data_IF_947095374844
#
_entry.id   IF_947095374844
#
_cell.length_a   1.000
_cell.length_b   1.000
_cell.length_c   1.000
_cell.angle_alpha   90.00
_cell.angle_beta   90.00
_cell.angle_gamma   90.00
#
_symmetry.space_group_name_H-M   'P 1'
#
loop_
_entity.id
_entity.type
_entity.pdbx_description
1 polymer ?
#
# COMPACT_ATOMS: atom_id res chain seq x y z
N UNK A 1 19.89 -32.04 15.26
CA UNK A 1 20.57 -30.54 15.47
C UNK A 1 19.54 -29.51 16.18
N UNK A 2 19.62 -29.64 17.49
CA UNK A 2 18.82 -28.60 18.55
C UNK A 2 19.33 -27.38 17.74
N UNK A 3 18.38 -26.33 18.00
CA UNK A 3 19.22 -24.64 17.72
C UNK A 3 19.99 -24.22 18.85
N UNK A 4 20.61 -23.35 18.55
CA UNK A 4 21.54 -22.90 19.62
C UNK A 4 20.23 -22.03 20.52
N UNK A 5 20.54 -22.24 21.94
CA UNK A 5 19.83 -20.90 23.14
C UNK A 5 19.97 -19.77 22.56
N UNK A 6 18.70 -19.09 22.61
CA UNK A 6 18.74 -17.44 22.04
C UNK A 6 18.42 -17.32 21.11
N UNK A 7 18.79 -18.88 20.37
CA UNK A 7 18.00 -18.69 18.33
C UNK A 7 16.91 -19.09 18.05
N UNK A 8 16.17 -19.28 18.96
CA UNK A 8 14.57 -20.34 19.31
C UNK A 8 13.82 -19.11 18.19
N UNK A 9 12.61 -19.66 16.96
CA UNK A 9 12.18 -19.10 16.74
C UNK A 9 10.83 -18.54 17.24
N UNK A 10 10.75 -17.49 17.80
CA UNK A 10 9.58 -16.90 18.70
C UNK A 10 7.71 -16.39 17.63
N UNK A 11 7.05 -16.78 17.51
CA UNK A 11 5.38 -16.44 17.17
C UNK A 11 5.13 -15.70 18.13
N UNK A 12 5.19 -14.12 17.20
CA UNK A 12 4.72 -12.76 17.64
C UNK A 12 3.36 -12.91 17.12
N UNK A 13 2.32 -12.09 17.53
CA UNK A 13 1.45 -11.35 17.34
C UNK A 13 1.00 -9.93 17.60
N UNK A 14 0.31 -9.21 16.75
CA UNK A 14 -0.08 -8.24 16.49
C UNK A 14 -1.39 -8.11 16.60
N UNK A 15 -2.10 -6.64 17.00
CA UNK A 15 -3.46 -6.45 16.78
C UNK A 15 -3.18 -4.72 15.82
N UNK A 16 -3.91 -4.59 14.83
CA UNK A 16 -3.69 -3.34 14.49
C UNK A 16 -5.38 -2.84 14.55
N UNK A 17 -4.77 -1.25 15.24
CA UNK A 17 -6.34 -0.61 15.01
C UNK A 17 -5.97 0.74 14.24
N UNK A 18 -7.35 0.95 13.51
CA UNK A 18 -7.53 1.67 12.13
C UNK A 18 -7.91 2.92 12.83
N UNK A 19 -7.48 4.05 12.76
CA UNK A 19 -8.06 5.40 13.09
C UNK A 19 -8.38 6.42 11.44
N UNK A 20 -9.42 7.16 11.62
CA UNK A 20 -9.66 7.76 10.31
C UNK A 20 -8.42 8.74 10.09
N UNK A 21 -7.85 9.44 8.80
CA UNK A 21 -6.85 10.40 8.67
C UNK A 21 -7.99 11.32 8.28
N UNK A 22 -7.02 12.43 8.67
CA UNK A 22 -8.36 14.10 7.84
C UNK A 22 -7.75 14.07 6.21
N UNK A 23 -7.85 12.77 5.01
CA UNK A 23 -7.15 13.23 4.22
C UNK A 23 -8.50 12.23 3.14
N UNK A 24 -8.10 12.99 2.06
CA UNK A 24 -9.13 12.28 0.88
C UNK A 24 -9.24 12.85 -0.07
N UNK A 25 -8.88 11.97 -1.01
CA UNK A 25 -8.74 12.15 -2.78
C UNK A 25 -9.85 11.77 -3.19
N UNK A 26 -10.02 12.87 -4.56
CA UNK A 26 -11.27 12.78 -4.97
C UNK A 26 -10.64 12.17 -6.53
N UNK A 27 -9.25 12.61 -6.99
CA UNK A 27 -8.73 12.28 -8.50
C UNK A 27 -7.15 11.90 -8.28
N UNK A 28 -6.70 11.62 -9.15
CA UNK A 28 -5.38 11.27 -9.26
C UNK A 28 -4.43 12.27 -8.28
N UNK A 29 -4.85 13.39 -8.86
CA UNK A 29 -3.50 14.54 -8.34
C UNK A 29 -3.48 14.78 -6.79
N UNK A 30 -5.11 14.88 -6.38
CA UNK A 30 -5.08 15.01 -4.85
C UNK A 30 -4.43 13.41 -4.51
N UNK A 31 -4.50 12.29 -5.10
CA UNK A 31 -3.90 11.23 -4.63
C UNK A 31 -2.57 11.32 -4.35
N UNK A 32 -1.77 11.81 -5.25
CA UNK A 32 -0.41 11.80 -5.41
C UNK A 32 0.13 12.94 -4.18
N UNK A 33 -0.83 13.83 -3.73
CA UNK A 33 -0.34 14.96 -2.85
C UNK A 33 -0.30 14.66 -1.48
N UNK A 34 -1.41 13.62 -1.74
CA UNK A 34 -1.91 12.69 -0.07
C UNK A 34 -0.66 11.81 0.41
N UNK A 35 -0.56 10.72 -0.94
CA UNK A 35 0.60 9.89 -0.61
C UNK A 35 1.51 10.28 -0.10
N UNK A 36 2.09 11.86 0.15
CA UNK A 36 3.91 12.51 0.35
C UNK A 36 3.20 12.67 1.48
N UNK A 37 2.00 12.95 2.26
CA UNK A 37 1.79 13.39 3.64
C UNK A 37 1.09 12.41 4.38
N UNK A 38 0.65 11.18 4.28
CA UNK A 38 0.47 9.89 4.79
C UNK A 38 1.66 9.29 5.79
N UNK A 39 1.48 8.67 6.86
CA UNK A 39 2.33 7.89 7.34
C UNK A 39 3.01 7.04 6.78
N UNK A 40 4.10 6.36 6.48
CA UNK A 40 4.48 4.97 5.92
C UNK A 40 3.74 4.00 6.37
N UNK A 41 2.89 3.90 7.98
CA UNK A 41 1.64 2.85 8.18
C UNK A 41 0.51 3.05 8.11
N UNK A 42 0.31 4.15 7.20
CA UNK A 42 -1.17 4.52 6.33
C UNK A 42 -1.04 3.61 5.11
N UNK A 43 0.38 3.89 4.02
CA UNK A 43 0.61 2.97 3.19
C UNK A 43 0.74 1.53 3.28
N UNK A 44 1.31 1.22 4.19
CA UNK A 44 1.33 -0.50 4.78
C UNK A 44 -0.08 -1.20 5.27
N UNK A 45 -1.10 -0.42 6.08
CA UNK A 45 -2.59 -0.53 5.68
C UNK A 45 -3.24 -1.09 4.23
N UNK A 46 -3.15 0.31 3.75
CA UNK A 46 -4.00 -0.14 2.68
C UNK A 46 -3.12 -0.74 1.25
N UNK A 47 -1.67 -1.04 1.07
CA UNK A 47 -1.31 -1.94 0.28
C UNK A 47 -0.98 -3.32 0.70
N UNK A 48 -0.46 -3.60 2.06
CA UNK A 48 -0.08 -5.34 2.73
C UNK A 48 -1.21 -5.33 3.32
N UNK A 49 -1.90 -4.58 4.55
CA UNK A 49 -2.82 -5.43 5.25
C UNK A 49 -4.09 -5.46 4.92
N UNK A 50 -4.09 -4.62 3.84
CA UNK A 50 -5.37 -4.45 2.70
C UNK A 50 -5.50 -6.24 2.22
N UNK A 51 -4.52 -6.42 1.49
CA UNK A 51 -4.62 -8.00 1.08
C UNK A 51 -4.91 -9.09 1.63
N UNK A 52 -4.42 -9.19 3.51
CA UNK A 52 -4.77 -10.01 4.14
C UNK A 52 -6.29 -9.68 4.61
N UNK A 53 -6.64 -8.38 4.54
CA UNK A 53 -7.94 -7.83 5.39
C UNK A 53 -9.01 -7.92 4.36
N UNK A 54 -8.33 -8.07 2.94
CA UNK A 54 -9.49 -8.15 2.07
C UNK A 54 -9.75 -9.63 1.33
N UNK A 55 -9.12 -10.40 1.83
CA UNK A 55 -8.71 -11.78 1.38
C UNK A 55 -8.97 -12.32 -0.32
N UNK A 56 -8.43 -11.10 -0.74
CA UNK A 56 -7.91 -10.93 -2.44
C UNK A 56 -6.20 -10.85 -2.06
N UNK A 57 -5.79 -10.95 -4.02
CA UNK A 57 -4.75 -10.45 -3.66
C UNK A 57 -4.68 -9.27 -4.05
N UNK A 58 -5.02 -8.38 -3.94
CA UNK A 58 -5.20 -6.98 -4.76
C UNK A 58 -5.18 -5.70 -2.91
N UNK A 59 -5.22 -4.63 -3.50
CA UNK A 59 -5.03 -3.74 -2.64
C UNK A 59 -6.25 -2.25 -2.60
N UNK A 60 -6.18 -1.64 -1.27
CA UNK A 60 -7.36 -0.65 -1.62
C UNK A 60 -7.14 0.45 -2.50
N UNK A 61 -5.88 0.94 -2.61
CA UNK A 61 -5.60 1.86 -3.55
C UNK A 61 -6.17 1.43 -5.07
N UNK A 62 -5.93 0.04 -5.53
CA UNK A 62 -6.47 -0.30 -6.59
C UNK A 62 -7.57 -0.45 -7.01
N UNK A 63 -8.43 -0.97 -5.87
CA UNK A 63 -9.60 -0.58 -5.86
C UNK A 63 -10.31 0.47 -6.29
N UNK A 64 -10.03 1.47 -5.54
CA UNK A 64 -9.92 3.15 -5.67
C UNK A 64 -10.23 3.66 -6.77
N UNK A 65 -8.92 3.33 -7.57
CA UNK A 65 -8.23 3.21 -9.23
C UNK A 65 -9.63 2.62 -9.66
N UNK A 66 -10.07 2.32 -9.47
CA UNK A 66 -10.61 1.04 -10.44
C UNK A 66 -12.55 1.76 -10.54
N UNK A 67 -12.47 2.19 -9.15
CA UNK A 67 -13.65 2.93 -9.29
C UNK A 67 -14.09 4.22 -9.61
N UNK A 68 -12.76 5.20 -9.90
CA UNK A 68 -12.58 5.92 -10.69
C UNK A 68 -12.07 5.97 -12.21
N UNK A 69 -12.31 4.84 -13.03
CA UNK A 69 -11.85 4.33 -13.92
C UNK A 69 -10.89 4.32 -14.53
N UNK A 70 -9.47 4.16 -13.37
CA UNK A 70 -7.81 4.12 -13.47
C UNK A 70 -7.90 3.00 -13.63
N UNK A 71 -8.46 2.13 -14.62
CA UNK A 71 -8.46 0.30 -14.74
C UNK A 71 -6.57 0.07 -14.67
N UNK A 72 -6.19 0.56 -16.10
CA UNK A 72 -4.79 0.05 -16.47
C UNK A 72 -4.12 0.36 -14.92
N UNK A 73 -3.68 1.90 -14.64
CA UNK A 73 -3.11 2.37 -13.45
C UNK A 73 -3.35 1.51 -12.04
N UNK A 74 -4.31 0.97 -11.82
CA UNK A 74 -4.95 -0.19 -10.82
C UNK A 74 -4.41 -1.24 -10.78
N UNK A 75 -4.42 -1.71 -12.23
CA UNK A 75 -3.67 -2.79 -12.25
C UNK A 75 -2.12 -3.12 -12.75
N UNK A 76 -1.56 -2.02 -13.36
CA UNK A 76 -0.19 -1.80 -12.38
C UNK A 76 0.46 -1.95 -11.39
N UNK A 77 -0.02 -1.09 -10.47
CA UNK A 77 -0.33 -1.07 -9.12
C UNK A 77 -0.10 -2.13 -8.64
N UNK A 78 -1.49 -2.87 -8.85
CA UNK A 78 -1.91 -4.28 -7.88
C UNK A 78 -1.06 -5.35 -8.04
N UNK A 79 0.02 -5.07 -9.24
CA UNK A 79 1.15 -5.97 -9.69
C UNK A 79 2.51 -5.69 -9.14
N UNK A 80 2.00 -4.60 -8.30
CA UNK A 80 3.73 -4.32 -7.67
C UNK A 80 4.27 -5.40 -6.38
N UNK A 81 4.98 -5.91 -6.70
CA UNK A 81 5.73 -6.77 -4.97
C UNK A 81 6.30 -6.18 -4.01
N UNK A 82 5.03 -6.10 -3.33
CA UNK A 82 5.90 -4.58 -2.15
C UNK A 82 6.70 -5.48 -1.55
N UNK A 83 7.22 -6.57 -1.21
CA UNK A 83 8.04 -7.03 -0.55
C UNK A 83 9.49 -7.54 -0.86
N UNK A 84 10.06 -6.44 -2.34
CA UNK A 84 11.03 -6.52 -3.02
C UNK A 84 11.91 -5.07 -2.97
N UNK A 85 11.18 -3.97 -2.04
CA UNK A 85 11.82 -3.09 -1.64
C UNK A 85 11.02 -2.42 -0.31
N UNK A 86 12.08 -1.03 0.00
CA UNK A 86 11.13 -0.61 1.25
C UNK A 86 9.98 0.36 0.49
N UNK A 87 9.34 0.23 1.75
CA UNK A 87 7.84 0.85 1.62
C UNK A 87 8.28 2.34 1.38
N UNK A 88 8.64 3.46 1.45
CA UNK A 88 9.23 4.32 1.24
C UNK A 88 9.53 4.39 -0.42
N UNK A 89 10.13 3.21 -1.04
CA UNK A 89 10.52 3.05 -2.54
C UNK A 89 9.19 3.22 -3.19
N UNK A 90 8.61 2.23 -2.41
CA UNK A 90 6.91 1.63 -2.77
C UNK A 90 6.46 3.00 -3.35
N UNK A 91 6.36 3.52 -2.14
CA UNK A 91 5.84 5.15 -1.86
C UNK A 91 6.28 5.81 -3.18
N UNK A 92 7.45 6.37 -3.29
CA UNK A 92 7.69 6.81 -4.53
C UNK A 92 7.15 6.62 -5.94
N UNK A 93 7.31 4.94 -6.04
CA UNK A 93 6.61 4.67 -7.12
C UNK A 93 5.53 4.74 -7.67
N UNK A 94 4.47 4.45 -6.61
CA UNK A 94 3.37 5.18 -6.93
C UNK A 94 3.30 6.07 -7.03
N UNK A 95 3.63 6.87 -6.46
CA UNK A 95 3.22 8.63 -6.71
C UNK A 95 3.94 8.54 -8.05
N UNK A 96 4.83 8.24 -8.80
CA UNK A 96 5.38 8.57 -9.70
C UNK A 96 4.51 8.29 -10.74
N UNK A 97 3.80 6.82 -10.77
CA UNK A 97 2.99 5.94 -11.69
C UNK A 97 2.06 6.58 -11.54
N UNK A 98 0.93 7.52 -10.83
CA UNK A 98 0.11 7.98 -10.35
C UNK A 98 0.35 9.74 -11.58
N UNK A 99 1.72 10.25 -11.05
CA UNK A 99 2.10 12.12 -12.07
C UNK A 99 1.74 11.19 -13.33
N UNK A 100 2.59 10.32 -13.62
CA UNK A 100 2.62 10.31 -15.09
C UNK A 100 1.61 9.80 -15.99
N UNK A 101 0.09 9.03 -14.99
CA UNK A 101 -0.88 9.22 -15.67
C UNK A 101 -1.84 10.17 -15.59
N UNK A 102 -1.52 11.25 -14.48
CA UNK A 102 -2.25 12.51 -14.52
C UNK A 102 -2.04 13.43 -15.17
N UNK A 103 -1.11 13.44 -16.29
CA UNK A 103 -0.20 14.39 -17.01
C UNK A 103 -0.90 13.91 -18.65
N UNK A 104 -1.52 12.71 -18.84
CA UNK A 104 -2.09 12.16 -19.83
C UNK A 104 -3.48 12.63 -20.37
#
# INVERSE_FOLDING_TARGET
>A
MDCLPGYEFHFLACKTFVLPMPYTANNLREFAEILRKISIRSLYFHIFEARMRLGVPDNDFSQWLRSIGEDKLADEISRLDPYNMTLENLRRKIIRMVEDRARD
#
